data_IF_338879968553
#
_entry.id   IF_338879968553
#
_cell.length_a   1.000
_cell.length_b   1.000
_cell.length_c   1.000
_cell.angle_alpha   90.00
_cell.angle_beta   90.00
_cell.angle_gamma   90.00
#
_symmetry.space_group_name_H-M   'P 1'
#
loop_
_entity.id
_entity.type
_entity.pdbx_description
1 polymer ?
#
# COMPACT_ATOMS: atom_id res chain seq x y z
N UNK A 1 10.62 21.81 31.65
CA UNK A 1 9.78 20.69 30.55
C UNK A 1 8.96 19.88 30.78
N UNK A 2 7.73 19.54 30.70
CA UNK A 2 6.96 18.17 30.97
C UNK A 2 7.26 16.53 30.13
N UNK A 3 7.75 16.25 31.64
CA UNK A 3 8.53 14.88 31.15
C UNK A 3 7.87 13.78 31.32
N UNK A 4 6.87 13.47 29.94
CA UNK A 4 6.38 12.02 30.44
C UNK A 4 5.04 11.95 29.96
N UNK A 5 4.70 10.89 29.25
CA UNK A 5 3.64 10.49 28.41
C UNK A 5 2.77 10.27 29.67
N UNK A 6 1.13 11.07 29.46
CA UNK A 6 0.23 10.71 30.63
C UNK A 6 -0.64 8.68 30.55
N UNK A 7 -0.41 8.96 31.56
CA UNK A 7 -1.07 7.03 31.52
C UNK A 7 -2.26 6.86 31.24
N UNK A 8 -3.37 7.56 31.28
CA UNK A 8 -4.66 7.69 30.62
C UNK A 8 -4.83 8.21 29.64
N UNK A 9 -3.94 8.79 28.89
CA UNK A 9 -4.05 8.96 27.58
C UNK A 9 -3.26 7.32 27.01
N UNK A 10 -2.30 6.52 27.33
CA UNK A 10 -1.98 5.48 26.90
C UNK A 10 -3.03 4.32 27.04
N UNK A 11 -4.23 4.13 28.19
CA UNK A 11 -5.43 3.66 27.95
C UNK A 11 -6.58 3.93 27.09
N UNK A 12 -6.14 5.24 26.76
CA UNK A 12 -7.70 5.66 25.78
C UNK A 12 -6.85 5.47 24.35
N UNK A 13 -5.60 5.52 24.20
CA UNK A 13 -4.82 5.01 22.66
C UNK A 13 -5.21 3.52 22.61
N UNK A 14 -4.75 2.63 23.84
CA UNK A 14 -5.12 1.47 23.29
C UNK A 14 -6.80 0.78 23.40
N UNK A 15 -7.53 1.35 23.70
CA UNK A 15 -9.41 1.57 23.63
C UNK A 15 -9.62 2.22 22.66
N UNK A 16 -8.56 2.80 21.88
CA UNK A 16 -8.89 3.60 20.39
C UNK A 16 -10.33 4.41 20.87
N UNK A 17 -10.42 5.28 22.12
CA UNK A 17 -11.30 6.62 22.72
C UNK A 17 -10.74 7.65 22.93
N UNK A 18 -9.50 7.77 21.63
CA UNK A 18 -8.95 9.21 21.83
C UNK A 18 -9.66 9.83 20.86
N UNK A 19 -10.18 10.93 21.10
CA UNK A 19 -10.49 11.99 19.86
C UNK A 19 -10.94 13.40 20.45
N UNK A 20 -11.53 14.27 19.36
CA UNK A 20 -11.73 15.35 19.57
C UNK A 20 -12.41 15.82 20.93
N UNK A 21 -13.43 15.14 21.68
CA UNK A 21 -14.20 15.30 22.73
C UNK A 21 -13.09 14.54 23.80
N UNK A 22 -12.17 13.44 23.63
CA UNK A 22 -11.16 12.76 24.78
C UNK A 22 -10.83 14.06 25.77
N UNK A 23 -11.22 14.03 27.34
CA UNK A 23 -10.78 14.83 28.03
C UNK A 23 -9.69 13.95 28.91
N UNK A 24 -8.57 14.01 29.52
CA UNK A 24 -7.81 13.56 30.54
C UNK A 24 -8.08 13.75 31.83
N UNK A 25 -8.92 12.52 32.43
CA UNK A 25 -9.19 12.99 33.82
C UNK A 25 -8.18 13.53 34.83
N UNK A 26 -6.96 13.64 34.66
CA UNK A 26 -5.60 14.16 35.47
C UNK A 26 -5.92 15.25 34.88
N UNK A 27 -6.21 16.47 34.78
CA UNK A 27 -6.85 17.52 34.46
C UNK A 27 -6.87 18.14 33.50
N UNK A 28 -8.01 17.09 33.02
CA UNK A 28 -8.68 17.75 31.49
C UNK A 28 -7.41 18.44 30.45
N UNK A 29 -7.73 19.97 30.03
CA UNK A 29 -6.69 20.71 29.77
C UNK A 29 -5.47 21.14 30.29
N UNK A 30 -5.07 21.15 31.92
CA UNK A 30 -3.80 21.68 32.77
C UNK A 30 -2.98 19.76 33.01
N UNK A 31 -3.10 18.96 32.16
CA UNK A 31 -2.37 17.61 32.80
C UNK A 31 -0.73 18.03 32.72
N UNK A 32 -0.02 17.67 33.58
CA UNK A 32 1.04 17.38 33.68
C UNK A 32 2.07 17.33 33.13
N UNK A 33 1.35 15.50 32.44
CA UNK A 33 2.27 14.81 31.49
C UNK A 33 1.83 15.25 30.13
N UNK A 34 2.41 14.97 28.75
CA UNK A 34 2.23 14.91 27.92
C UNK A 34 1.32 14.27 27.17
N UNK A 35 0.42 14.70 26.47
CA UNK A 35 -1.10 13.76 25.63
C UNK A 35 -0.92 13.29 24.08
N UNK A 36 0.71 13.09 24.02
CA UNK A 36 1.28 12.41 22.64
C UNK A 36 2.25 11.29 22.91
N UNK A 37 2.08 10.31 21.93
CA UNK A 37 3.20 9.42 21.80
C UNK A 37 4.14 9.95 21.35
N UNK A 38 5.31 9.38 22.01
CA UNK A 38 6.83 9.51 21.54
C UNK A 38 6.62 8.90 20.04
N UNK A 39 7.53 9.33 19.13
CA UNK A 39 7.89 8.86 17.66
C UNK A 39 8.26 7.30 17.53
N UNK A 40 8.00 6.49 17.64
CA UNK A 40 8.73 5.27 17.41
C UNK A 40 7.92 4.44 18.50
N UNK A 41 6.57 4.90 19.19
CA UNK A 41 6.00 3.62 19.84
C UNK A 41 5.19 3.02 19.16
N UNK A 42 4.72 1.67 18.94
CA UNK A 42 4.25 0.80 18.82
C UNK A 42 3.23 0.24 19.93
N UNK A 43 1.35 0.55 19.49
CA UNK A 43 0.85 0.01 21.03
C UNK A 43 0.52 -1.33 20.80
N UNK A 44 0.60 -2.02 22.17
CA UNK A 44 0.58 -3.35 22.38
C UNK A 44 -0.27 -4.06 20.92
N UNK A 45 -1.40 -3.70 21.24
CA UNK A 45 -2.81 -4.14 20.36
C UNK A 45 -2.15 -4.31 18.64
N UNK A 46 -1.36 -3.02 18.18
CA UNK A 46 -0.83 -3.56 16.82
C UNK A 46 0.13 -4.04 16.80
N UNK A 47 1.35 -4.27 17.67
CA UNK A 47 1.83 -5.41 17.76
C UNK A 47 1.53 -6.65 17.81
N UNK A 48 0.41 -6.99 18.49
CA UNK A 48 -0.54 -8.40 18.73
C UNK A 48 -0.91 -8.83 17.27
N UNK A 49 -1.19 -7.66 16.85
CA UNK A 49 -1.95 -7.73 15.31
C UNK A 49 -0.96 -8.37 14.21
N UNK A 50 0.48 -7.52 13.95
CA UNK A 50 1.03 -7.69 13.28
C UNK A 50 2.14 -9.09 13.55
N UNK A 51 2.22 -9.64 14.88
CA UNK A 51 2.81 -10.94 15.29
C UNK A 51 1.50 -12.47 14.97
N UNK A 52 0.30 -11.36 14.82
CA UNK A 52 -0.42 -12.76 14.61
C UNK A 52 -0.71 -13.26 13.53
N UNK A 53 -0.73 -12.16 12.56
CA UNK A 53 -0.61 -11.68 10.37
C UNK A 53 0.82 -12.72 10.38
N UNK A 54 1.77 -12.44 11.26
CA UNK A 54 3.11 -13.00 10.85
C UNK A 54 3.15 -14.81 11.41
N UNK A 55 2.86 -14.96 12.67
CA UNK A 55 2.15 -16.35 12.86
C UNK A 55 1.16 -17.27 12.53
N UNK A 56 0.35 -16.46 11.62
CA UNK A 56 -0.48 -17.55 10.71
C UNK A 56 -0.60 -17.29 9.21
N UNK A 57 0.57 -16.87 8.89
CA UNK A 57 1.95 -17.01 7.51
C UNK A 57 2.15 -18.72 7.95
N UNK A 58 1.49 -19.52 7.87
CA UNK A 58 2.29 -21.11 7.57
C UNK A 58 3.56 -21.00 6.77
N UNK A 59 4.61 -21.21 7.48
CA UNK A 59 6.14 -21.37 6.27
C UNK A 59 6.17 -21.70 4.92
N UNK A 60 6.55 -21.45 3.98
CA UNK A 60 5.90 -21.87 2.75
C UNK A 60 7.06 -23.36 2.66
N UNK A 61 7.85 -23.72 3.60
CA UNK A 61 8.39 -25.21 3.76
C UNK A 61 7.56 -26.23 4.34
N UNK A 62 6.76 -25.53 5.57
CA UNK A 62 5.93 -26.68 6.09
C UNK A 62 3.94 -26.72 5.27
N UNK A 63 4.13 -25.48 4.81
CA UNK A 63 2.83 -25.79 3.48
C UNK A 63 3.12 -26.99 2.32
N UNK A 64 4.88 -26.87 1.79
CA UNK A 64 5.20 -28.10 1.16
C UNK A 64 4.91 -29.36 1.57
N UNK A 65 5.59 -29.36 2.91
CA UNK A 65 5.28 -30.85 3.35
C UNK A 65 3.90 -31.37 3.44
N UNK A 66 3.19 -30.50 4.09
CA UNK A 66 1.91 -30.91 3.93
C UNK A 66 1.70 -31.39 3.24
N UNK A 67 1.73 -30.71 1.77
CA UNK A 67 1.20 -30.83 0.52
C UNK A 67 1.75 -32.35 -0.34
N UNK A 68 2.98 -32.30 0.33
CA UNK A 68 3.50 -33.74 0.08
C UNK A 68 2.83 -34.65 0.41
N UNK A 69 3.11 -34.43 2.18
CA UNK A 69 2.20 -36.11 2.91
C UNK A 69 0.58 -36.16 2.23
N UNK A 70 0.16 -35.22 1.40
CA UNK A 70 -1.09 -35.18 0.99
C UNK A 70 -1.45 -36.23 -0.09
N UNK A 71 0.30 -35.75 -0.87
CA UNK A 71 -0.11 -36.34 -2.51
C UNK A 71 0.15 -37.81 -2.43
N UNK A 72 -0.61 -38.86 -2.91
CA UNK A 72 -0.11 -40.04 -2.87
C UNK A 72 0.22 -40.86 -4.27
N UNK A 73 -0.04 -39.89 -5.60
CA UNK A 73 -0.23 -40.58 -6.40
C UNK A 73 1.02 -40.08 -7.45
N UNK A 74 2.46 -40.27 -7.76
CA UNK A 74 3.28 -39.43 -8.67
C UNK A 74 3.38 -40.16 -9.94
N UNK A 75 2.84 -38.94 -11.07
CA UNK A 75 2.63 -39.30 -12.32
C UNK A 75 4.16 -39.14 -12.92
N UNK A 76 5.17 -39.65 -13.52
CA UNK A 76 6.42 -39.61 -14.06
C UNK A 76 6.52 -38.35 -14.82
N UNK A 77 6.91 -36.99 -14.99
CA UNK A 77 6.85 -36.22 -16.01
C UNK A 77 7.53 -36.16 -16.97
N UNK A 78 6.68 -36.55 -17.91
CA UNK A 78 6.87 -36.49 -19.64
C UNK A 78 7.04 -35.27 -20.31
N UNK A 79 7.42 -35.10 -21.31
CA UNK A 79 7.76 -33.71 -22.05
C UNK A 79 6.42 -33.65 -22.73
N UNK A 80 5.42 -34.40 -22.94
CA UNK A 80 3.95 -34.66 -23.63
C UNK A 80 3.27 -33.77 -22.35
N UNK A 81 3.18 -34.70 -22.17
CA UNK A 81 2.63 -34.14 -20.48
C UNK A 81 2.63 -32.65 -19.59
N UNK A 82 3.91 -32.28 -19.82
CA UNK A 82 4.22 -30.75 -19.37
C UNK A 82 3.85 -30.22 -20.00
N UNK A 83 3.70 -30.30 -21.38
CA UNK A 83 3.22 -28.99 -22.52
C UNK A 83 2.15 -29.21 -22.62
N UNK A 84 1.11 -30.39 -22.45
CA UNK A 84 -0.57 -30.57 -22.53
C UNK A 84 -0.71 -29.23 -20.69
N UNK A 85 0.26 -29.98 -19.87
CA UNK A 85 -0.37 -28.93 -18.18
C UNK A 85 0.04 -27.39 -18.66
N UNK A 86 0.86 -27.29 -19.39
CA UNK A 86 1.63 -26.07 -19.95
C UNK A 86 0.47 -25.15 -20.81
N UNK A 87 0.06 -25.67 -22.07
CA UNK A 87 -1.11 -25.16 -22.70
C UNK A 87 -2.33 -24.60 -21.64
N UNK A 88 -2.91 -25.61 -20.73
CA UNK A 88 -4.36 -25.54 -19.76
C UNK A 88 -3.67 -24.63 -19.29
N UNK A 89 -2.77 -24.22 -18.37
CA UNK A 89 -2.28 -23.58 -17.30
C UNK A 89 -2.37 -21.56 -17.98
N UNK A 90 -1.53 -21.93 -19.24
CA UNK A 90 -1.76 -20.67 -20.43
C UNK A 90 -3.03 -20.02 -20.50
N UNK A 91 -4.13 -21.00 -21.20
CA UNK A 91 -5.43 -20.94 -21.07
C UNK A 91 -6.38 -20.68 -20.11
N UNK A 92 -6.42 -21.59 -18.98
CA UNK A 92 -6.25 -20.70 -17.34
C UNK A 92 -6.01 -19.02 -17.20
N UNK A 93 -4.91 -19.06 -17.15
CA UNK A 93 -4.78 -17.67 -17.08
C UNK A 93 -4.87 -16.38 -17.88
N UNK A 94 -5.38 -16.62 -19.43
CA UNK A 94 -5.67 -16.04 -20.60
C UNK A 94 -7.38 -15.68 -20.39
N UNK A 95 -8.14 -16.99 -19.77
CA UNK A 95 -9.55 -16.85 -19.42
C UNK A 95 -9.55 -16.01 -18.14
N UNK A 96 -8.81 -16.17 -17.44
CA UNK A 96 -8.88 -15.24 -15.82
C UNK A 96 -8.78 -13.98 -16.07
N UNK A 97 -7.48 -13.57 -17.19
CA UNK A 97 -7.24 -12.21 -17.45
C UNK A 97 -8.47 -11.73 -18.69
N UNK A 98 -9.01 -12.34 -19.46
CA UNK A 98 -10.16 -12.11 -20.16
C UNK A 98 -11.49 -12.08 -19.27
N UNK A 99 -11.80 -12.62 -18.24
CA UNK A 99 -12.95 -12.19 -17.15
C UNK A 99 -12.56 -10.76 -16.38
N UNK A 100 -11.06 -11.35 -16.27
CA UNK A 100 -10.75 -9.72 -15.71
C UNK A 100 -11.19 -8.24 -16.13
N UNK A 101 -10.58 -8.71 -17.75
CA UNK A 101 -10.66 -7.17 -18.41
C UNK A 101 -12.07 -7.10 -18.95
N UNK A 102 -12.96 -8.28 -18.99
CA UNK A 102 -14.64 -8.08 -18.84
C UNK A 102 -15.53 -7.21 -18.08
N UNK A 103 -14.58 -7.68 -16.50
CA UNK A 103 -15.75 -6.95 -15.30
C UNK A 103 -15.14 -5.61 -15.38
N UNK A 104 -13.74 -5.46 -15.64
CA UNK A 104 -13.42 -3.82 -15.86
C UNK A 104 -14.02 -3.47 -17.11
N UNK A 105 -14.11 -3.49 -17.84
CA UNK A 105 -14.86 -3.21 -18.68
C UNK A 105 -16.50 -2.80 -18.67
N UNK A 106 -17.18 -3.81 -18.04
CA UNK A 106 -18.65 -3.57 -17.42
C UNK A 106 -18.43 -2.23 -16.12
N UNK A 107 -17.31 -2.20 -15.43
CA UNK A 107 -17.42 -1.13 -14.64
C UNK A 107 -16.81 0.08 -15.04
N UNK A 108 -16.49 0.04 -16.26
CA UNK A 108 -16.38 1.78 -16.94
C UNK A 108 -14.54 2.06 -16.52
N UNK A 109 -13.63 1.03 -16.09
CA UNK A 109 -12.61 1.21 -15.80
C UNK A 109 -11.38 1.23 -16.93
N UNK A 110 -11.80 1.26 -17.93
CA UNK A 110 -10.71 0.60 -18.78
C UNK A 110 -9.27 1.70 -18.61
N UNK A 111 -8.08 1.36 -18.87
CA UNK A 111 -6.96 1.86 -18.86
C UNK A 111 -6.89 2.85 -20.10
N UNK A 112 -6.35 4.32 -20.16
CA UNK A 112 -6.58 5.19 -21.53
C UNK A 112 -5.68 4.52 -22.91
N UNK A 113 -4.81 3.68 -21.83
CA UNK A 113 -4.16 2.50 -23.26
C UNK A 113 -4.90 1.57 -23.79
N UNK A 114 -6.19 0.97 -23.35
CA UNK A 114 -6.93 0.09 -23.70
C UNK A 114 -7.52 0.44 -24.58
N UNK A 115 -8.33 2.10 -23.62
CA UNK A 115 -9.04 2.64 -24.57
C UNK A 115 -8.26 3.17 -26.24
N UNK A 116 -6.74 3.15 -26.40
CA UNK A 116 -7.10 3.33 -27.41
C UNK A 116 -6.39 2.82 -28.31
N UNK A 117 -6.33 1.97 -28.09
CA UNK A 117 -5.97 0.05 -28.62
C UNK A 117 -7.33 -0.31 -29.04
N UNK A 118 -8.69 0.51 -28.74
CA UNK A 118 -9.96 -0.53 -28.66
C UNK A 118 -10.64 0.50 -30.28
N UNK A 119 -10.52 1.82 -29.78
CA UNK A 119 -10.57 3.03 -31.14
C UNK A 119 -9.71 4.30 -30.45
N UNK A 120 -8.50 4.21 -31.41
CA UNK A 120 -7.53 5.70 -31.50
C UNK A 120 -8.58 6.72 -31.92
N UNK A 121 -9.16 7.08 -32.54
CA UNK A 121 -10.34 7.88 -33.31
C UNK A 121 -11.07 8.33 -32.26
N UNK A 122 -10.96 7.72 -31.18
CA UNK A 122 -11.66 8.73 -29.99
C UNK A 122 -11.28 9.85 -29.25
N UNK A 123 -9.76 9.87 -29.61
CA UNK A 123 -8.77 10.60 -28.91
C UNK A 123 -8.14 11.28 -29.62
N UNK A 124 -9.14 12.40 -30.16
CA UNK A 124 -8.77 13.83 -31.34
C UNK A 124 -8.49 15.22 -30.06
N UNK A 125 -7.05 15.62 -30.48
CA UNK A 125 -6.95 16.44 -29.87
C UNK A 125 -8.17 17.65 -30.30
N UNK A 126 -8.07 18.69 -29.21
CA UNK A 126 -9.41 19.79 -29.49
C UNK A 126 -8.38 21.02 -30.35
N UNK A 127 -9.33 21.58 -30.85
CA UNK A 127 -8.49 22.78 -31.86
C UNK A 127 -7.47 23.87 -30.71
N UNK A 128 -7.40 23.92 -29.66
CA UNK A 128 -6.99 24.21 -28.63
C UNK A 128 -5.66 23.74 -27.68
N UNK A 129 -5.50 22.14 -28.30
CA UNK A 129 -4.41 21.64 -27.87
C UNK A 129 -2.94 21.90 -28.54
N UNK A 130 -3.09 23.04 -29.45
CA UNK A 130 -2.13 23.08 -30.46
C UNK A 130 -1.40 24.41 -29.95
N UNK A 131 -1.70 24.96 -29.30
CA UNK A 131 -1.69 26.80 -28.53
C UNK A 131 -0.77 26.21 -28.05
N UNK A 132 0.42 26.95 -28.15
CA UNK A 132 2.07 27.00 -28.04
C UNK A 132 1.94 27.86 -26.56
N UNK A 133 2.45 27.22 -25.44
CA UNK A 133 2.37 27.49 -24.10
C UNK A 133 3.19 28.25 -23.86
N UNK A 134 2.75 29.92 -23.59
CA UNK A 134 3.75 30.85 -23.36
C UNK A 134 4.01 30.71 -22.18
N UNK A 135 4.63 30.06 -21.57
CA UNK A 135 5.30 30.61 -19.64
C UNK A 135 5.29 31.95 -19.81
N UNK A 136 4.67 32.64 -18.93
CA UNK A 136 5.16 33.88 -19.01
C UNK A 136 6.27 33.60 -17.46
N UNK A 137 7.51 34.53 -18.01
CA UNK A 137 8.03 34.43 -17.30
C UNK A 137 7.75 35.25 -15.51
N UNK A 138 7.61 34.59 -14.47
CA UNK A 138 7.32 35.17 -13.25
C UNK A 138 8.11 36.27 -12.84
N UNK A 139 8.19 37.47 -12.61
CA UNK A 139 8.96 37.85 -12.19
C UNK A 139 9.80 37.26 -11.16
N UNK A 140 11.18 37.45 -11.12
CA UNK A 140 12.48 37.32 -10.03
C UNK A 140 11.75 38.14 -9.05
N UNK A 141 11.03 36.69 -7.91
CA UNK A 141 10.74 37.08 -6.50
C UNK A 141 11.75 36.71 -5.51
N UNK A 142 13.02 37.48 -5.87
CA UNK A 142 14.15 37.10 -5.05
C UNK A 142 13.72 35.59 -4.31
N UNK A 143 14.13 34.13 -4.42
CA UNK A 143 14.50 33.47 -3.97
C UNK A 143 15.29 33.60 -2.46
N UNK A 144 14.94 33.69 -1.26
CA UNK A 144 15.28 33.38 -0.29
C UNK A 144 15.27 31.78 -0.29
N UNK A 145 16.69 31.39 -0.79
CA UNK A 145 17.57 29.96 -0.21
C UNK A 145 17.23 29.32 0.57
N UNK A 146 16.62 28.79 1.30
CA UNK A 146 15.96 28.18 2.19
C UNK A 146 16.66 26.64 2.07
N UNK A 147 18.63 27.10 2.55
CA UNK A 147 19.44 26.03 2.71
C UNK A 147 18.64 25.38 3.42
N UNK A 148 18.13 23.94 2.94
CA UNK A 148 17.96 22.60 3.29
C UNK A 148 19.20 22.34 3.45
N UNK A 149 19.94 22.31 5.07
CA UNK A 149 20.64 21.41 5.50
C UNK A 149 20.22 20.23 6.12
N UNK A 150 20.72 19.30 4.63
CA UNK A 150 20.65 17.90 4.91
C UNK A 150 22.14 17.63 5.58
N UNK A 151 21.79 17.13 6.70
CA UNK A 151 22.77 16.57 7.48
C UNK A 151 23.42 15.39 6.99
N UNK A 152 24.93 15.82 6.24
CA UNK A 152 25.52 14.96 5.83
C UNK A 152 25.72 13.95 6.85
N UNK A 153 25.27 12.68 6.69
CA UNK A 153 26.32 11.72 7.56
C UNK A 153 27.52 11.58 7.73
N UNK A 154 28.20 11.68 8.28
CA UNK A 154 30.20 11.45 7.85
C UNK A 154 29.76 9.90 8.34
N UNK A 155 30.02 8.96 7.52
CA UNK A 155 30.79 7.58 7.97
C UNK A 155 31.99 8.00 8.23
N UNK A 156 32.26 7.24 9.73
CA UNK A 156 33.36 7.22 10.67
C UNK A 156 34.40 5.64 9.57
#
# INVERSE_FOLDING_TARGET
MRTGVCKYFLEAVEKKQYGWFWVCPNGSKECHYRHALPPGYVLKSQMKALLEEEAQKITIEEEIENQRAKVSTCTPMTTDLFMQWKMKKVEEREAGLAAQRAERAKNDRMSGRELFLLDASLFVDDAEAYDKYQREEEPDVEQKVVRCLCPTIRIS
#
